data_IF_142000934007
#
_entry.id   IF_142000934007
#
_cell.length_a   1.000
_cell.length_b   1.000
_cell.length_c   1.000
_cell.angle_alpha   90.00
_cell.angle_beta   90.00
_cell.angle_gamma   90.00
#
_symmetry.space_group_name_H-M   'P 1'
#
loop_
_entity.id
_entity.type
_entity.pdbx_description
1 polymer ?
#
# COMPACT_ATOMS: atom_id res chain seq x y z
N UNK A 1 -16.93 15.61 13.42
CA UNK A 1 -16.88 13.75 13.57
C UNK A 1 -15.50 13.55 13.30
N UNK A 2 -15.20 12.75 14.44
CA UNK A 2 -13.92 11.61 13.71
C UNK A 2 -12.57 11.45 14.74
N UNK A 3 -13.16 11.10 15.23
CA UNK A 3 -11.95 10.19 16.65
C UNK A 3 -11.40 9.27 15.78
N UNK A 4 -11.78 8.72 15.29
CA UNK A 4 -10.89 7.72 14.13
C UNK A 4 -11.41 7.60 12.87
N UNK A 5 -10.07 6.76 12.35
CA UNK A 5 -10.45 6.92 10.73
C UNK A 5 -11.64 6.09 9.87
N UNK A 6 -12.37 6.80 9.24
CA UNK A 6 -13.07 6.38 8.29
C UNK A 6 -12.61 5.36 7.40
N UNK A 7 -13.52 4.34 7.08
CA UNK A 7 -13.01 3.29 5.60
C UNK A 7 -12.81 3.27 4.96
N UNK A 8 -12.73 4.64 4.30
CA UNK A 8 -11.86 4.61 2.75
C UNK A 8 -10.24 4.99 3.11
N UNK A 9 -10.48 6.05 4.65
CA UNK A 9 -8.86 6.01 5.35
C UNK A 9 -8.31 4.77 5.73
N UNK A 10 -8.59 3.75 5.93
CA UNK A 10 -8.13 2.32 6.15
C UNK A 10 -7.99 1.53 5.25
N UNK A 11 -8.99 1.94 4.29
CA UNK A 11 -8.52 1.06 2.84
C UNK A 11 -7.28 2.02 2.38
N UNK A 12 -6.96 3.19 2.30
CA UNK A 12 -5.84 3.54 1.94
C UNK A 12 -4.73 3.26 2.83
N UNK A 13 -5.19 3.06 4.06
CA UNK A 13 -4.00 2.91 4.97
C UNK A 13 -3.26 1.25 4.96
N UNK A 14 -4.62 0.51 4.22
CA UNK A 14 -4.53 -0.90 4.40
C UNK A 14 -3.88 -1.21 2.81
N UNK A 15 -3.66 -0.30 1.80
CA UNK A 15 -2.58 -0.23 0.77
C UNK A 15 -0.94 0.24 0.90
N UNK A 16 -1.05 0.62 1.91
CA UNK A 16 0.03 1.37 2.37
C UNK A 16 0.61 0.45 3.19
N UNK A 17 0.47 -0.30 4.14
CA UNK A 17 0.43 -0.82 5.13
C UNK A 17 1.20 -2.20 4.55
N UNK A 18 0.41 -2.73 3.47
CA UNK A 18 0.77 -4.02 2.35
C UNK A 18 1.98 -3.66 1.83
N UNK A 19 2.46 -2.17 1.19
CA UNK A 19 3.20 -2.18 0.53
C UNK A 19 4.65 -1.95 1.52
N UNK A 20 4.43 -1.24 2.79
CA UNK A 20 5.21 -1.38 3.59
C UNK A 20 5.84 -2.63 4.24
N UNK A 21 4.88 -3.36 4.27
CA UNK A 21 5.40 -5.02 4.48
C UNK A 21 6.52 -5.92 3.72
N UNK A 22 5.73 -5.76 2.32
CA UNK A 22 6.62 -6.19 1.26
C UNK A 22 7.93 -5.64 1.50
N UNK A 23 8.23 -4.36 1.05
CA UNK A 23 9.37 -3.63 1.48
C UNK A 23 10.12 -3.78 2.53
N UNK A 24 9.81 -4.04 3.94
CA UNK A 24 10.71 -4.21 5.21
C UNK A 24 10.98 -5.97 4.66
N UNK A 25 10.00 -6.83 4.62
CA UNK A 25 10.80 -8.13 3.85
C UNK A 25 11.11 -8.67 3.16
N UNK A 26 11.45 -7.42 1.91
CA UNK A 26 12.66 -7.49 0.65
C UNK A 26 13.87 -7.10 1.89
N UNK A 27 14.57 -5.20 2.68
CA UNK A 27 15.14 -5.19 2.70
C UNK A 27 15.88 -6.28 3.91
N UNK A 28 14.82 -6.79 4.94
CA UNK A 28 15.52 -8.11 5.76
C UNK A 28 15.83 -9.38 5.28
N UNK A 29 15.21 -9.78 3.93
CA UNK A 29 16.15 -10.75 2.83
C UNK A 29 17.08 -10.56 2.61
N UNK A 30 17.61 -9.67 2.21
CA UNK A 30 18.53 -8.67 1.99
C UNK A 30 19.90 -8.37 2.59
N UNK A 31 19.80 -8.46 4.41
CA UNK A 31 20.61 -7.90 5.51
C UNK A 31 20.34 -6.48 5.20
N UNK A 32 19.66 -6.01 5.03
CA UNK A 32 19.48 -4.20 4.98
C UNK A 32 19.02 -4.15 6.24
N UNK A 33 18.97 -2.22 6.15
CA UNK A 33 18.80 -1.38 7.47
C UNK A 33 17.15 -1.76 6.71
N UNK A 34 16.32 -1.15 7.82
CA UNK A 34 14.79 -1.26 7.87
C UNK A 34 14.48 0.03 8.91
N UNK A 35 15.06 0.44 9.52
CA UNK A 35 15.25 1.98 10.43
C UNK A 35 15.29 3.18 9.40
N UNK A 36 14.05 3.93 8.90
CA UNK A 36 13.82 4.79 8.19
C UNK A 36 13.39 4.52 7.09
N UNK A 37 12.74 3.35 6.86
CA UNK A 37 11.78 2.90 5.90
C UNK A 37 10.02 3.73 6.14
N UNK A 38 9.94 5.14 5.55
CA UNK A 38 8.99 5.48 5.46
C UNK A 38 7.96 5.25 4.24
N UNK A 39 6.45 4.56 4.27
CA UNK A 39 5.55 5.03 3.61
C UNK A 39 4.54 5.53 3.75
N UNK A 40 4.33 6.95 2.61
CA UNK A 40 3.26 7.87 2.75
C UNK A 40 2.35 7.32 1.54
N UNK A 41 1.04 7.79 1.60
CA UNK A 41 0.01 7.80 1.32
C UNK A 41 -0.87 8.49 0.76
N UNK A 42 -1.34 9.41 -0.31
CA UNK A 42 -2.34 10.25 -0.94
C UNK A 42 -3.31 10.01 -1.83
N UNK A 43 -4.71 9.97 -1.38
CA UNK A 43 -5.70 9.57 -1.78
C UNK A 43 -6.46 10.51 -2.37
N UNK A 44 -7.36 10.59 -3.69
CA UNK A 44 -8.29 11.23 -4.12
C UNK A 44 -10.01 10.69 -3.65
N UNK A 45 -10.37 11.71 -4.10
CA UNK A 45 -11.84 11.15 -3.70
C UNK A 45 -12.45 11.29 -5.26
N UNK A 46 -13.11 10.54 -5.47
CA UNK A 46 -14.10 10.02 -7.21
C UNK A 46 -15.20 10.36 -6.61
N UNK A 47 -16.17 11.13 -7.58
CA UNK A 47 -18.02 11.05 -7.83
C UNK A 47 -18.10 9.88 -8.46
N UNK A 48 -19.49 10.23 -8.50
CA UNK A 48 -20.66 9.24 -9.10
C UNK A 48 -20.02 8.14 -10.01
N UNK A 49 -19.48 6.70 -9.14
CA UNK A 49 -19.89 6.16 -7.50
C UNK A 49 -18.93 7.16 -6.64
N UNK A 50 -19.49 7.18 -5.92
CA UNK A 50 -18.61 7.89 -4.46
C UNK A 50 -17.04 6.37 -4.39
N UNK A 51 -16.02 6.62 -4.60
CA UNK A 51 -14.92 5.67 -4.57
C UNK A 51 -13.72 6.77 -3.93
N UNK A 52 -12.80 5.71 -3.88
CA UNK A 52 -11.23 6.31 -3.75
C UNK A 52 -10.88 6.17 -5.48
N UNK A 53 -10.78 7.87 -5.33
CA UNK A 53 -10.27 7.89 -7.44
C UNK A 53 -8.96 7.39 -7.73
N UNK A 54 -7.88 7.70 -6.58
CA UNK A 54 -6.70 7.69 -7.02
C UNK A 54 -6.16 7.47 -5.64
N UNK A 55 -4.87 6.38 -5.68
CA UNK A 55 -3.89 6.59 -4.94
C UNK A 55 -2.31 6.93 -5.60
N UNK A 56 -1.78 7.42 -4.90
CA UNK A 56 -0.28 7.46 -4.72
C UNK A 56 0.81 6.93 -3.72
N UNK A 57 1.04 6.06 -3.59
CA UNK A 57 2.35 5.34 -2.53
C UNK A 57 3.52 5.92 -2.93
N UNK A 58 4.40 6.70 -1.80
CA UNK A 58 5.83 7.08 -1.64
C UNK A 58 6.08 6.35 -1.10
N UNK A 59 7.82 5.62 -1.13
CA UNK A 59 8.58 4.96 -0.33
C UNK A 59 9.89 5.67 -0.38
N UNK A 60 10.04 6.16 0.98
CA UNK A 60 11.28 6.75 1.64
C UNK A 60 12.14 5.77 2.27
N UNK A 61 12.91 5.10 1.47
CA UNK A 61 14.08 4.47 1.91
C UNK A 61 15.10 4.40 2.77
N UNK A 62 15.39 3.67 3.67
CA UNK A 62 16.87 3.59 4.54
C UNK A 62 17.88 4.47 4.12
N UNK A 63 19.01 4.97 4.63
CA UNK A 63 20.50 4.86 4.02
C UNK A 63 21.40 4.27 4.11
N UNK A 64 21.82 3.96 3.12
CA UNK A 64 22.77 3.11 2.48
C UNK A 64 21.93 1.85 1.60
N UNK A 65 20.99 1.49 1.55
CA UNK A 65 20.34 1.09 0.18
C UNK A 65 20.81 1.18 -0.65
N UNK A 66 21.18 0.12 -1.63
CA UNK A 66 21.88 0.34 -2.64
C UNK A 66 21.67 0.52 -4.34
N UNK A 67 22.16 1.50 -4.85
CA UNK A 67 20.78 1.73 -5.91
C UNK A 67 20.47 0.30 -7.12
N UNK A 68 21.25 -0.44 -7.14
CA UNK A 68 20.96 -1.39 -7.82
C UNK A 68 20.16 -2.49 -7.33
N UNK A 69 19.51 -2.39 -5.80
CA UNK A 69 18.46 -2.98 -5.32
C UNK A 69 17.21 -2.36 -5.19
N UNK A 70 17.09 -1.30 -5.70
CA UNK A 70 16.15 0.05 -5.38
C UNK A 70 14.90 -0.14 -6.74
N UNK A 71 15.31 -0.69 -7.50
CA UNK A 71 14.26 -1.04 -8.35
C UNK A 71 13.52 -2.33 -8.25
N UNK A 72 14.30 -3.31 -7.55
CA UNK A 72 13.92 -4.81 -7.47
C UNK A 72 13.52 -4.87 -6.03
N UNK A 73 13.15 -3.74 -4.95
CA UNK A 73 12.95 -3.51 -3.95
C UNK A 73 11.01 -2.89 -4.60
N UNK A 74 11.24 -1.78 -5.15
CA UNK A 74 10.24 -1.41 -5.53
C UNK A 74 9.16 -2.32 -6.15
N UNK A 75 9.53 -3.49 -7.30
CA UNK A 75 8.68 -4.20 -7.77
C UNK A 75 8.46 -5.21 -6.64
N UNK A 76 8.61 -5.55 -6.07
CA UNK A 76 8.84 -6.41 -4.46
C UNK A 76 7.20 -5.75 -3.95
N UNK A 77 7.49 -4.42 -3.94
CA UNK A 77 6.98 -3.47 -2.94
C UNK A 77 5.25 -3.04 -3.75
N UNK A 78 5.52 -3.12 -4.92
CA UNK A 78 4.10 -2.79 -5.76
C UNK A 78 3.69 -3.91 -6.32
N UNK A 79 3.77 -5.28 -6.31
CA UNK A 79 3.47 -6.63 -6.08
C UNK A 79 2.87 -7.21 -5.02
N UNK A 80 2.30 -6.20 -3.68
CA UNK A 80 1.96 -6.71 -2.87
C UNK A 80 0.12 -7.15 -2.88
N UNK A 81 -0.06 -8.00 -1.76
CA UNK A 81 -1.63 -8.51 -2.15
C UNK A 81 -2.41 -7.69 -2.25
N UNK A 82 -2.34 -6.46 -1.70
CA UNK A 82 -3.82 -5.69 -1.53
C UNK A 82 -3.25 -5.18 -2.90
N UNK A 83 -2.19 -4.80 -3.48
CA UNK A 83 -2.38 -3.92 -4.71
C UNK A 83 -2.56 -4.82 -5.51
N UNK A 84 -2.37 -6.39 -5.95
CA UNK A 84 -2.74 -7.08 -6.85
C UNK A 84 -4.30 -7.38 -6.77
N UNK A 85 -4.78 -7.41 -5.84
CA UNK A 85 -6.26 -7.19 -5.66
C UNK A 85 -7.11 -6.50 -6.21
N UNK A 86 -6.35 -4.89 -5.97
CA UNK A 86 -6.88 -3.74 -6.57
C UNK A 86 -6.93 -3.69 -8.46
N UNK A 87 -5.96 -4.56 -8.70
CA UNK A 87 -5.10 -4.63 -10.24
C UNK A 87 -6.06 -5.18 -10.93
N UNK A 88 -6.31 -6.57 -9.85
CA UNK A 88 -7.05 -7.76 -10.40
C UNK A 88 -8.51 -7.66 -9.61
N UNK A 89 -9.28 -6.77 -9.52
CA UNK A 89 -10.37 -6.88 -8.74
C UNK A 89 -11.61 -8.32 -8.61
N UNK A 90 -11.54 -8.42 -7.04
CA UNK A 90 -12.52 -9.83 -7.14
C UNK A 90 -13.80 -9.76 -7.16
N UNK A 91 -14.72 -10.69 -7.64
CA UNK A 91 -15.97 -10.50 -7.57
C UNK A 91 -16.58 -10.30 -5.91
N UNK A 92 -17.17 -9.09 -6.20
CA UNK A 92 -17.78 -8.71 -4.26
C UNK A 92 -19.54 -8.85 -4.79
N UNK A 93 -19.78 -9.87 -4.28
CA UNK A 93 -21.78 -9.96 -3.97
C UNK A 93 -22.13 -9.52 -2.67
N UNK A 94 -22.88 -8.59 -2.63
CA UNK A 94 -23.55 -8.51 -1.55
C UNK A 94 -24.99 -8.42 -1.35
N UNK A 95 -25.31 -9.66 -0.18
CA UNK A 95 -26.40 -9.76 -0.32
C UNK A 95 -27.59 -9.90 0.97
N UNK A 96 -28.66 -9.91 1.03
CA UNK A 96 -29.41 -9.75 2.10
C UNK A 96 -29.54 -11.32 2.89
N UNK A 97 -29.14 -11.63 3.96
CA UNK A 97 -29.33 -12.93 4.50
C UNK A 97 -31.25 -13.05 4.86
N UNK A 98 -31.65 -14.11 4.92
CA UNK A 98 -33.21 -14.15 5.34
C UNK A 98 -33.22 -14.78 6.56
#
# INVERSE_FOLDING_TARGET
TGTAPSPTELFVASLASCVAFYARRYLQRHDLRQDGLVVTAQATSGAKPSRVASMTITLTLPDGVPEDKRQALLAVASHCTVHNTLTHPPDVLVQLAG
#
